data_IF_294761869097
#
_entry.id   IF_294761869097
#
_cell.length_a   1.000
_cell.length_b   1.000
_cell.length_c   1.000
_cell.angle_alpha   90.00
_cell.angle_beta   90.00
_cell.angle_gamma   90.00
#
_symmetry.space_group_name_H-M   'P 1'
#
loop_
_entity.id
_entity.type
_entity.pdbx_description
1 polymer ?
#
# COMPACT_ATOMS: atom_id res chain seq x y z
N UNK A 1 -1.02 20.47 13.70
CA UNK A 1 -0.55 19.97 14.92
C UNK A 1 0.57 18.78 14.05
N UNK A 2 1.39 18.37 14.36
CA UNK A 2 2.24 17.53 13.83
C UNK A 2 1.45 15.94 14.44
N UNK A 3 2.29 14.85 13.30
CA UNK A 3 1.39 13.39 14.22
C UNK A 3 2.48 12.36 14.28
N UNK A 4 3.01 11.94 15.44
CA UNK A 4 3.74 11.00 15.56
C UNK A 4 3.02 9.68 15.85
N UNK A 5 3.15 8.23 15.20
CA UNK A 5 3.15 7.35 15.58
C UNK A 5 4.00 6.11 16.19
N UNK A 6 3.52 5.94 17.10
CA UNK A 6 4.03 5.11 18.11
C UNK A 6 4.13 3.73 17.86
N UNK A 7 4.92 2.54 17.91
CA UNK A 7 4.43 1.15 17.71
C UNK A 7 5.24 0.51 18.69
N UNK A 8 4.84 -0.61 19.33
CA UNK A 8 4.90 -1.41 20.35
C UNK A 8 4.67 -2.94 19.78
N UNK A 9 6.41 -3.31 19.90
CA UNK A 9 6.59 -4.86 19.58
C UNK A 9 6.18 -5.75 20.65
N UNK A 10 5.33 -6.84 20.22
CA UNK A 10 5.02 -7.98 21.17
C UNK A 10 6.00 -8.67 22.50
N UNK A 11 6.87 -9.07 21.39
CA UNK A 11 8.20 -8.97 22.00
C UNK A 11 8.67 -8.07 23.50
N UNK A 12 8.27 -6.97 23.26
CA UNK A 12 8.59 -5.86 24.33
C UNK A 12 7.24 -5.93 25.14
N UNK A 13 6.29 -5.64 24.48
CA UNK A 13 4.57 -5.61 25.00
C UNK A 13 4.34 -6.45 26.41
N UNK A 14 4.86 -7.67 25.96
CA UNK A 14 4.45 -8.97 26.81
C UNK A 14 5.43 -10.11 27.65
N UNK A 15 5.23 -10.37 28.59
CA UNK A 15 6.30 -10.87 30.07
C UNK A 15 5.53 -12.39 30.19
N UNK A 16 5.80 -13.33 30.38
CA UNK A 16 5.40 -14.30 30.52
C UNK A 16 3.83 -14.61 31.08
N UNK A 17 3.81 -13.63 32.02
CA UNK A 17 2.62 -13.64 32.86
C UNK A 17 1.30 -12.44 31.77
N UNK A 18 1.87 -12.04 30.66
CA UNK A 18 1.09 -11.32 29.98
C UNK A 18 1.32 -9.76 29.72
N UNK A 19 1.04 -9.25 29.38
CA UNK A 19 1.11 -7.46 29.31
C UNK A 19 2.05 -7.37 30.15
N UNK A 20 3.28 -6.31 29.62
CA UNK A 20 4.01 -5.34 30.96
C UNK A 20 3.20 -4.01 31.34
N UNK A 21 2.98 -3.72 32.22
CA UNK A 21 1.80 -2.62 32.75
C UNK A 21 2.74 -1.38 32.08
N UNK A 22 4.23 -1.59 33.15
CA UNK A 22 5.20 -0.74 33.22
C UNK A 22 5.97 0.00 31.48
N UNK A 23 5.86 -0.88 30.67
CA UNK A 23 6.06 -0.27 29.54
C UNK A 23 4.74 -0.04 28.68
N UNK A 24 3.80 -0.47 28.98
CA UNK A 24 2.54 0.18 28.53
C UNK A 24 2.13 1.74 29.07
N UNK A 25 2.23 2.04 30.65
CA UNK A 25 2.14 3.29 31.32
C UNK A 25 3.42 4.24 30.65
N UNK A 26 4.59 3.68 30.62
CA UNK A 26 5.93 4.77 30.21
C UNK A 26 5.55 5.11 28.94
N UNK A 27 4.51 4.48 27.93
CA UNK A 27 4.58 4.79 26.59
C UNK A 27 3.41 5.55 26.66
N UNK A 28 2.40 5.59 27.72
CA UNK A 28 1.31 6.40 27.67
C UNK A 28 1.13 7.59 27.93
N UNK A 29 2.68 7.62 29.24
CA UNK A 29 2.69 8.73 30.00
C UNK A 29 3.60 9.28 29.20
N UNK A 30 4.81 9.14 28.19
CA UNK A 30 4.94 9.58 26.76
C UNK A 30 4.72 10.61 25.91
N UNK A 31 3.08 9.81 25.37
CA UNK A 31 2.69 9.90 24.63
C UNK A 31 2.07 11.43 25.19
N UNK A 32 1.31 11.44 26.30
CA UNK A 32 0.91 12.42 26.74
C UNK A 32 1.53 13.50 27.23
N UNK A 33 3.13 13.18 27.41
CA UNK A 33 4.13 14.49 27.44
C UNK A 33 4.14 15.03 25.84
N UNK A 34 4.53 14.55 24.91
CA UNK A 34 4.35 14.68 23.77
C UNK A 34 3.24 15.78 23.17
N UNK A 35 2.20 15.05 23.84
CA UNK A 35 0.86 15.78 23.67
C UNK A 35 0.93 17.54 24.18
N UNK A 36 1.56 17.68 25.54
CA UNK A 36 1.71 18.58 26.20
C UNK A 36 2.58 19.67 25.36
N UNK A 37 3.96 18.67 24.45
CA UNK A 37 4.50 19.52 23.27
C UNK A 37 3.92 19.69 22.33
N UNK A 38 2.71 19.91 22.13
CA UNK A 38 1.99 19.71 20.57
C UNK A 38 1.91 18.95 19.38
N UNK A 39 2.15 17.61 20.36
CA UNK A 39 2.59 16.24 19.15
C UNK A 39 1.11 15.76 19.31
N UNK A 40 0.35 15.09 18.47
CA UNK A 40 -0.64 13.91 18.02
C UNK A 40 -0.03 12.44 18.70
N UNK A 41 -0.41 11.96 19.60
CA UNK A 41 0.13 10.60 19.19
C UNK A 41 -0.61 9.44 18.91
N UNK A 42 -0.21 8.64 18.22
CA UNK A 42 -1.52 7.22 17.75
C UNK A 42 -0.33 6.12 18.39
N UNK A 43 -0.85 5.19 19.31
CA UNK A 43 -0.34 4.39 19.35
C UNK A 43 -0.38 2.71 18.42
N UNK A 44 0.12 2.04 17.91
CA UNK A 44 -0.02 0.74 17.62
C UNK A 44 1.01 -0.10 18.40
N UNK A 45 -0.27 -0.81 19.12
CA UNK A 45 0.33 -2.09 20.25
C UNK A 45 -0.10 -2.73 19.61
N UNK A 46 1.16 -4.25 20.22
CA UNK A 46 0.62 -5.33 20.21
C UNK A 46 0.24 -6.09 21.69
N UNK A 47 0.44 -7.49 21.13
CA UNK A 47 -0.15 -8.70 22.76
C UNK A 47 -1.32 -8.33 23.35
N UNK A 48 -2.44 -8.68 21.99
CA UNK A 48 -4.22 -9.26 22.77
C UNK A 48 -3.55 -10.63 22.71
N UNK A 49 -3.19 -11.51 21.73
CA UNK A 49 -3.21 -12.73 21.59
C UNK A 49 -2.39 -13.36 22.65
N UNK A 50 -1.20 -12.81 23.73
CA UNK A 50 -0.33 -13.68 24.29
C UNK A 50 -1.08 -13.31 25.72
N UNK A 51 -1.45 -11.88 26.03
CA UNK A 51 -2.68 -11.41 26.75
C UNK A 51 -3.64 -12.63 27.67
N UNK A 52 -4.19 -12.91 25.84
CA UNK A 52 -5.43 -13.94 26.17
C UNK A 52 -5.26 -14.84 26.23
N UNK A 53 -3.94 -15.74 26.02
CA UNK A 53 -2.83 -16.99 26.49
C UNK A 53 -2.62 -17.26 27.92
N UNK A 54 -2.04 -16.21 28.24
CA UNK A 54 -1.94 -15.91 29.90
C UNK A 54 -2.98 -16.40 30.51
N UNK A 55 -3.92 -15.14 30.27
CA UNK A 55 -5.26 -15.37 31.04
C UNK A 55 -5.45 -16.82 30.72
N UNK A 56 -6.21 -17.43 29.81
CA UNK A 56 -6.76 -18.52 29.37
C UNK A 56 -6.27 -19.80 30.28
N UNK A 57 -4.80 -19.77 30.19
CA UNK A 57 -3.99 -20.54 30.99
C UNK A 57 -4.38 -20.36 32.07
N UNK A 58 -4.50 -19.51 32.73
CA UNK A 58 -5.00 -18.94 34.36
C UNK A 58 -5.97 -20.03 34.68
N UNK A 59 -7.07 -19.16 33.86
CA UNK A 59 -7.94 -19.83 34.37
C UNK A 59 -8.52 -21.08 33.60
N UNK A 60 -7.45 -22.19 33.28
CA UNK A 60 -7.82 -23.31 33.26
C UNK A 60 -8.18 -23.71 31.94
N UNK A 61 -8.15 -23.18 30.97
CA UNK A 61 -8.80 -23.20 29.66
C UNK A 61 -8.01 -24.49 29.21
N UNK A 62 -8.32 -25.29 28.75
CA UNK A 62 -7.48 -26.53 28.14
C UNK A 62 -6.65 -26.39 26.96
N UNK A 63 -7.32 -26.25 25.80
CA UNK A 63 -7.44 -26.05 24.33
C UNK A 63 -8.22 -24.07 23.90
N UNK A 64 -7.16 -23.74 23.07
CA UNK A 64 -8.37 -22.50 22.44
C UNK A 64 -7.59 -22.28 21.17
N UNK A 65 -8.34 -21.67 20.50
CA UNK A 65 -7.15 -21.10 18.83
C UNK A 65 -6.66 -19.71 19.46
N UNK A 66 -5.33 -19.46 18.20
CA UNK A 66 -5.05 -17.97 18.37
C UNK A 66 -6.39 -16.82 18.29
N UNK A 67 -7.12 -16.61 17.87
CA UNK A 67 -8.47 -16.21 17.84
C UNK A 67 -9.13 -15.85 18.76
N UNK A 68 -9.45 -17.09 19.92
CA UNK A 68 -10.05 -16.56 21.25
C UNK A 68 -9.20 -16.17 22.21
N UNK A 69 -7.52 -16.18 21.94
CA UNK A 69 -6.74 -15.69 22.96
C UNK A 69 -6.70 -14.44 22.49
N UNK A 70 -6.75 -13.82 21.27
CA UNK A 70 -7.01 -12.57 20.96
C UNK A 70 -8.09 -11.66 21.85
N UNK A 71 -9.18 -12.62 21.08
CA UNK A 71 -10.54 -12.13 21.50
C UNK A 71 -10.62 -11.84 22.78
N UNK A 72 -9.91 -12.37 23.80
CA UNK A 72 -10.36 -12.66 25.53
C UNK A 72 -9.36 -11.59 26.01
N UNK A 73 -7.90 -11.32 24.83
CA UNK A 73 -6.65 -10.51 25.70
C UNK A 73 -6.93 -9.24 25.04
N UNK A 74 -7.64 -8.69 24.20
CA UNK A 74 -7.69 -7.63 23.39
C UNK A 74 -8.16 -6.54 24.91
N UNK A 75 -9.44 -6.66 25.16
CA UNK A 75 -10.15 -5.97 26.41
C UNK A 75 -8.99 -5.99 27.61
N UNK A 76 -8.30 -7.19 27.37
CA UNK A 76 -7.33 -6.76 29.03
C UNK A 76 -5.88 -5.70 28.91
N UNK A 77 -5.50 -5.65 27.14
CA UNK A 77 -4.60 -5.11 26.62
C UNK A 77 -5.17 -3.50 26.98
N UNK A 78 -6.52 -3.09 26.56
CA UNK A 78 -7.49 -2.13 26.62
C UNK A 78 -7.59 -1.47 27.91
N UNK A 79 -7.42 -2.07 28.59
CA UNK A 79 -8.09 -1.73 30.17
C UNK A 79 -7.09 -1.63 31.36
N UNK A 80 -5.79 -1.69 30.19
CA UNK A 80 -4.41 -1.45 31.28
C UNK A 80 -4.46 -0.10 30.87
N UNK A 81 -4.16 0.82 29.34
CA UNK A 81 -4.34 1.54 28.58
C UNK A 81 -5.14 2.41 29.29
N UNK A 82 -7.27 2.25 29.05
CA UNK A 82 -7.68 2.89 29.60
C UNK A 82 -7.32 3.65 31.19
N UNK A 83 -6.79 2.72 32.30
CA UNK A 83 -6.30 2.99 33.67
C UNK A 83 -5.54 3.67 33.68
N UNK A 84 -4.37 3.90 32.75
CA UNK A 84 -3.74 4.47 32.73
C UNK A 84 -4.05 6.02 32.60
N UNK A 85 -4.74 5.81 30.94
CA UNK A 85 -5.57 7.55 30.42
C UNK A 85 -6.02 8.35 31.38
N UNK A 86 -7.24 7.40 32.25
CA UNK A 86 -8.22 7.96 33.09
C UNK A 86 -7.24 8.65 34.68
N UNK A 87 -6.48 8.29 35.28
CA UNK A 87 -5.41 8.68 36.08
C UNK A 87 -4.59 10.09 35.67
N UNK A 88 -5.01 10.24 33.87
CA UNK A 88 -4.16 11.36 33.50
C UNK A 88 -5.53 12.34 33.22
N UNK A 89 -6.18 12.28 33.40
CA UNK A 89 -7.53 12.77 32.62
C UNK A 89 -8.04 12.90 31.55
N UNK A 90 -7.51 11.84 30.69
CA UNK A 90 -7.30 11.90 29.20
C UNK A 90 -8.41 10.50 28.57
N UNK A 91 -8.27 10.82 27.63
CA UNK A 91 -9.15 9.29 26.90
C UNK A 91 -8.26 8.98 25.80
N UNK A 92 -8.72 7.20 25.50
CA UNK A 92 -8.21 6.71 24.76
C UNK A 92 -9.14 5.53 23.84
N UNK A 93 -9.00 5.91 22.79
CA UNK A 93 -9.64 5.41 21.72
C UNK A 93 -9.16 3.94 21.14
N UNK A 94 -9.99 3.17 20.50
CA UNK A 94 -9.63 1.51 20.24
C UNK A 94 -10.01 1.76 18.49
N UNK A 95 -9.15 1.27 18.20
CA UNK A 95 -9.20 1.09 16.36
C UNK A 95 -8.55 -0.13 16.09
N UNK A 96 -9.38 -1.34 15.63
CA UNK A 96 -9.04 -2.46 15.00
C UNK A 96 -9.28 -2.52 13.87
N UNK A 97 -7.67 -3.17 13.49
CA UNK A 97 -7.71 -2.94 11.83
C UNK A 97 -7.62 -4.75 11.27
N UNK A 98 -8.19 -5.06 10.28
CA UNK A 98 -7.65 -6.47 9.39
C UNK A 98 -7.00 -6.12 8.16
N UNK A 99 -6.19 -7.00 7.85
CA UNK A 99 -5.26 -6.69 6.58
C UNK A 99 -5.80 -6.69 5.16
N UNK A 100 -7.17 -6.42 5.24
CA UNK A 100 -8.21 -6.15 4.42
C UNK A 100 -8.37 -5.00 4.26
N UNK A 101 -8.45 -3.80 5.34
CA UNK A 101 -9.15 -2.41 5.52
C UNK A 101 -7.58 -1.86 4.86
N UNK A 102 -6.61 -2.44 5.43
CA UNK A 102 -5.47 -1.25 4.91
C UNK A 102 -5.09 -1.56 3.20
N UNK A 103 -5.36 -2.74 2.37
CA UNK A 103 -5.68 -2.62 1.47
C UNK A 103 -7.44 -2.44 0.74
N UNK A 104 -8.08 -1.59 1.54
CA UNK A 104 -8.70 -0.72 0.80
C UNK A 104 -8.82 0.69 0.80
N UNK A 105 -9.06 1.70 0.07
CA UNK A 105 -8.57 2.97 0.18
C UNK A 105 -9.49 3.78 0.96
N UNK A 106 -10.99 3.55 1.15
CA UNK A 106 -12.12 3.86 1.01
C UNK A 106 -12.21 3.74 2.62
N UNK A 107 -11.84 2.46 3.12
CA UNK A 107 -11.97 2.51 4.20
C UNK A 107 -10.59 2.94 5.60
N UNK A 108 -9.31 2.85 4.88
CA UNK A 108 -8.14 3.77 5.13
C UNK A 108 -8.34 5.03 5.28
N UNK A 109 -9.07 5.90 4.34
CA UNK A 109 -9.59 6.81 4.80
C UNK A 109 -10.16 7.39 5.69
N UNK A 110 -11.23 7.11 5.62
CA UNK A 110 -12.09 6.79 6.72
C UNK A 110 -11.81 6.69 8.56
N UNK A 111 -10.27 5.34 8.56
CA UNK A 111 -9.75 4.91 9.44
C UNK A 111 -9.10 6.26 9.71
N UNK A 112 -8.31 6.62 8.74
CA UNK A 112 -7.04 7.64 8.94
C UNK A 112 -7.70 9.60 9.48
N UNK A 113 -8.74 9.56 9.27
CA UNK A 113 -10.09 11.00 9.78
C UNK A 113 -10.21 10.57 11.06
N UNK A 114 -10.90 8.78 11.46
CA UNK A 114 -11.01 9.25 12.91
C UNK A 114 -9.89 9.71 13.68
N UNK A 115 -8.84 9.09 13.21
CA UNK A 115 -7.31 8.77 13.59
C UNK A 115 -7.21 10.76 14.10
N UNK A 116 -7.09 11.21 12.91
CA UNK A 116 -7.25 13.02 12.98
C UNK A 116 -7.56 13.34 13.89
N UNK A 117 -9.04 13.25 13.71
CA UNK A 117 -9.82 13.53 14.67
C UNK A 117 -9.39 13.18 16.03
N UNK A 118 -9.72 12.03 16.78
CA UNK A 118 -9.07 11.76 17.92
C UNK A 118 -8.08 12.52 18.47
N UNK A 119 -6.63 12.52 17.51
CA UNK A 119 -5.69 13.54 18.44
C UNK A 119 -5.58 14.55 18.35
N UNK A 120 -6.31 15.44 17.08
CA UNK A 120 -6.80 17.04 17.57
C UNK A 120 -7.89 17.05 18.84
N UNK A 121 -8.50 16.10 18.82
CA UNK A 121 -9.47 16.17 20.45
C UNK A 121 -8.54 16.04 21.67
N UNK A 122 -7.30 15.06 21.62
CA UNK A 122 -6.98 15.29 22.74
C UNK A 122 -6.97 13.64 23.08
N UNK A 123 -7.49 12.87 22.12
CA UNK A 123 -7.87 11.22 22.31
C UNK A 123 -6.58 10.67 22.03
N UNK A 124 -5.86 9.92 22.48
CA UNK A 124 -5.07 8.89 22.51
C UNK A 124 -5.60 7.42 21.45
N UNK A 125 -5.28 7.19 20.46
CA UNK A 125 -5.73 5.92 19.75
C UNK A 125 -4.77 5.08 19.91
N UNK A 126 -5.33 3.88 20.44
CA UNK A 126 -4.88 2.99 20.35
C UNK A 126 -5.53 1.79 19.41
N UNK A 127 -4.31 1.81 18.01
CA UNK A 127 -4.35 0.78 17.24
C UNK A 127 -4.00 -0.75 17.21
N UNK A 128 -4.66 -1.30 17.26
CA UNK A 128 -3.81 -2.90 16.87
C UNK A 128 -4.97 -3.82 15.86
N UNK A 129 -4.00 -4.50 15.30
CA UNK A 129 -4.50 -5.90 14.35
C UNK A 129 -5.62 -6.66 14.86
N UNK A 130 -6.58 -7.02 13.98
CA UNK A 130 -8.49 -7.33 14.55
C UNK A 130 -8.05 -9.42 14.22
N UNK A 131 -6.69 -9.88 15.41
CA UNK A 131 -6.55 -10.81 15.01
C UNK A 131 -7.59 -11.80 15.77
N UNK A 132 -8.94 -11.55 16.31
CA UNK A 132 -9.92 -12.49 16.59
C UNK A 132 -10.64 -12.54 15.69
N UNK A 133 -10.39 -11.93 14.10
CA UNK A 133 -11.94 -11.95 13.31
C UNK A 133 -10.49 -12.68 11.94
N UNK A 134 -9.18 -11.90 11.57
CA UNK A 134 -8.49 -11.94 10.36
C UNK A 134 -8.18 -13.23 9.93
N UNK A 135 -7.95 -13.97 9.07
CA UNK A 135 -7.40 -15.25 8.92
C UNK A 135 -5.84 -15.25 9.37
N UNK A 136 -5.61 -14.65 8.94
CA UNK A 136 -3.62 -14.22 9.15
C UNK A 136 -3.48 -13.00 10.16
N UNK A 137 -2.39 -13.65 11.51
CA UNK A 137 -2.14 -12.86 12.46
C UNK A 137 -1.65 -11.60 12.10
N UNK A 138 -1.83 -10.51 12.71
CA UNK A 138 -1.76 -8.94 11.80
C UNK A 138 -0.04 -8.62 12.24
N UNK A 139 0.26 -8.47 10.80
CA UNK A 139 1.84 -7.66 11.04
C UNK A 139 1.82 -6.15 11.91
N UNK A 140 1.69 -5.83 12.99
CA UNK A 140 1.50 -4.72 13.39
C UNK A 140 2.76 -3.55 13.14
N UNK A 141 3.92 -4.30 12.60
CA UNK A 141 4.73 -3.47 11.92
C UNK A 141 4.11 -2.13 10.77
N UNK A 142 3.74 -3.47 9.40
CA UNK A 142 2.85 -2.69 8.87
C UNK A 142 1.80 -1.80 8.84
N UNK A 143 0.78 -2.54 9.97
CA UNK A 143 0.07 -1.55 10.46
C UNK A 143 0.10 -0.02 10.85
N UNK A 144 1.59 -0.19 11.50
CA UNK A 144 1.78 1.47 11.83
C UNK A 144 2.49 2.25 10.79
N UNK A 145 3.15 1.57 9.86
CA UNK A 145 3.72 2.08 8.82
C UNK A 145 2.48 2.44 8.05
N UNK A 146 1.34 2.08 7.58
CA UNK A 146 0.00 2.62 6.98
C UNK A 146 -0.51 3.20 7.63
N UNK A 147 -0.80 3.50 8.97
CA UNK A 147 -1.58 4.34 9.64
C UNK A 147 -0.67 5.36 9.83
N UNK A 148 0.73 5.33 9.89
CA UNK A 148 1.73 6.94 9.60
C UNK A 148 1.64 7.67 8.39
N UNK A 149 1.55 7.18 7.34
CA UNK A 149 1.19 7.17 5.95
C UNK A 149 -0.41 7.75 5.53
N UNK A 150 -1.52 7.06 6.13
CA UNK A 150 -2.96 7.32 5.74
C UNK A 150 -3.13 8.59 6.66
N UNK A 151 -2.35 8.84 8.06
CA UNK A 151 -2.73 9.88 9.01
C UNK A 151 -1.86 11.23 8.14
N UNK A 152 -0.92 11.06 7.66
CA UNK A 152 -0.03 11.76 6.98
C UNK A 152 1.22 12.43 8.15
N UNK A 153 1.75 11.40 9.15
CA UNK A 153 2.43 11.53 10.54
C UNK A 153 3.79 11.95 9.90
N UNK A 154 4.28 12.95 10.74
CA UNK A 154 5.54 13.59 9.96
C UNK A 154 6.81 12.27 11.26
N UNK A 155 6.38 11.49 12.12
CA UNK A 155 7.35 10.34 12.41
C UNK A 155 6.85 9.27 12.81
N UNK A 156 7.18 8.05 12.90
CA UNK A 156 7.12 6.86 12.94
C UNK A 156 8.06 6.04 14.05
N UNK A 157 7.82 6.09 14.59
CA UNK A 157 8.85 5.24 16.13
C UNK A 157 8.54 3.45 16.51
N UNK A 158 9.29 2.83 15.86
CA UNK A 158 9.27 1.36 15.71
C UNK A 158 9.84 1.35 17.08
N UNK A 159 9.41 0.51 18.39
CA UNK A 159 9.83 0.70 19.24
C UNK A 159 10.09 -0.79 19.34
N UNK A 160 11.07 -1.71 19.74
CA UNK A 160 11.62 -2.95 19.74
C UNK A 160 12.39 -3.41 21.04
N UNK A 161 12.73 -4.71 21.40
CA UNK A 161 13.85 -5.34 22.18
C UNK A 161 14.98 -5.18 22.27
N UNK A 162 15.61 -4.46 21.40
CA UNK A 162 17.07 -3.99 21.03
C UNK A 162 17.13 -2.81 20.50
N UNK A 163 18.44 -2.20 20.93
CA UNK A 163 18.73 -0.74 20.64
C UNK A 163 18.74 -0.19 19.25
N UNK A 164 18.11 -0.61 18.35
CA UNK A 164 18.16 -0.20 16.77
C UNK A 164 18.55 -1.78 16.01
N UNK A 165 19.15 -1.61 14.24
CA UNK A 165 19.23 -1.80 13.38
C UNK A 165 20.56 -2.56 13.56
N UNK A 166 21.43 -3.89 13.65
CA UNK A 166 22.51 -4.38 13.21
C UNK A 166 22.99 -4.74 12.52
N UNK A 167 24.16 -5.05 11.74
CA UNK A 167 24.75 -5.56 10.21
C UNK A 167 24.85 -7.24 10.77
N UNK A 168 25.10 -7.38 11.71
CA UNK A 168 25.47 -9.30 11.78
C UNK A 168 24.23 -9.21 13.39
N UNK A 169 24.78 -10.47 14.00
CA UNK A 169 24.13 -10.68 15.55
C UNK A 169 25.15 -9.91 16.33
N UNK A 170 23.97 -8.66 17.30
CA UNK A 170 25.22 -8.25 18.18
C UNK A 170 25.64 -8.97 19.02
N UNK A 171 26.91 -8.59 19.22
CA UNK A 171 27.94 -9.41 20.27
C UNK A 171 27.33 -8.09 21.29
N UNK A 172 28.30 -8.64 22.45
CA UNK A 172 27.94 -7.80 23.50
C UNK A 172 28.99 -6.74 23.35
N UNK A 173 28.83 -5.47 23.33
CA UNK A 173 28.96 -4.12 23.21
C UNK A 173 29.13 -3.89 21.84
N UNK A 174 28.52 -4.32 20.40
CA UNK A 174 27.62 -3.83 19.51
C UNK A 174 27.09 -2.77 19.52
N UNK A 175 27.40 -1.52 18.90
CA UNK A 175 26.32 -0.25 18.21
C UNK A 175 25.65 -0.53 17.46
N UNK A 176 24.30 -0.11 17.05
CA UNK A 176 23.29 -0.01 16.18
C UNK A 176 23.84 0.65 14.80
N UNK A 177 23.31 0.71 13.87
CA UNK A 177 23.30 1.28 13.21
C UNK A 177 22.82 2.61 12.97
N UNK A 178 23.41 3.91 12.84
CA UNK A 178 22.92 5.27 13.48
C UNK A 178 21.98 5.41 12.42
N UNK A 179 21.96 5.32 10.81
CA UNK A 179 21.41 5.70 10.38
C UNK A 179 21.59 5.16 8.93
N UNK A 180 19.94 4.41 7.93
CA UNK A 180 19.87 3.75 7.10
C UNK A 180 19.36 4.87 5.87
N UNK A 181 19.89 4.92 5.19
CA UNK A 181 19.03 5.27 3.38
C UNK A 181 18.44 4.22 2.86
N UNK A 182 17.09 4.82 2.68
CA UNK A 182 15.34 3.85 2.32
C UNK A 182 15.65 3.06 0.78
N UNK A 183 17.09 3.83 0.21
CA UNK A 183 17.39 3.34 -1.02
C UNK A 183 18.39 2.00 -1.10
N UNK A 184 19.18 1.77 0.35
CA UNK A 184 19.89 0.55 0.62
C UNK A 184 19.29 0.20 1.70
N UNK A 185 18.45 0.02 1.59
CA UNK A 185 17.58 -0.81 2.93
C UNK A 185 17.25 -2.15 2.27
N UNK A 186 17.07 -2.57 1.21
CA UNK A 186 17.23 -4.01 0.81
C UNK A 186 19.07 -4.86 0.92
N UNK A 187 19.91 -4.42 1.05
CA UNK A 187 21.29 -4.76 1.13
C UNK A 187 21.56 -4.68 2.79
N UNK A 188 20.67 -4.27 3.79
CA UNK A 188 21.10 -4.42 5.17
C UNK A 188 20.35 -5.88 5.63
N UNK A 189 21.06 -6.37 5.88
CA UNK A 189 21.29 -8.45 6.00
C UNK A 189 20.71 -7.65 7.91
N UNK A 190 19.30 -8.58 7.67
CA UNK A 190 18.50 -8.03 9.02
C UNK A 190 18.98 -9.54 9.98
N UNK A 191 19.44 -9.61 11.25
CA UNK A 191 19.46 -10.20 12.08
C UNK A 191 18.09 -10.82 12.60
N UNK A 192 18.17 -12.14 12.64
CA UNK A 192 16.52 -12.67 13.17
C UNK A 192 16.97 -12.88 14.54
N UNK A 193 16.78 -11.83 15.77
CA UNK A 193 17.21 -11.41 17.22
C UNK A 193 15.60 -11.96 17.19
N UNK A 194 15.29 -12.79 18.39
CA UNK A 194 14.31 -12.44 19.35
C UNK A 194 12.80 -13.34 18.75
N UNK A 195 11.70 -13.66 20.22
CA UNK A 195 10.80 -14.56 19.75
C UNK A 195 9.63 -13.58 19.47
N UNK A 196 9.23 -12.33 19.33
CA UNK A 196 8.35 -11.60 18.29
C UNK A 196 8.42 -11.81 17.19
N UNK A 197 6.91 -12.21 16.79
CA UNK A 197 6.22 -12.41 15.79
C UNK A 197 6.18 -11.32 15.04
N UNK A 198 7.53 -10.71 14.08
CA UNK A 198 7.33 -9.54 13.44
C UNK A 198 9.35 -8.88 13.66
N UNK A 199 9.68 -9.86 13.23
CA UNK A 199 11.10 -9.60 13.26
C UNK A 199 11.79 -8.41 12.25
N UNK A 200 13.15 -8.07 12.91
CA UNK A 200 13.69 -6.27 12.26
C UNK A 200 13.57 -6.42 11.48
N UNK A 201 13.19 -7.63 9.93
CA UNK A 201 13.21 -7.17 8.36
C UNK A 201 11.42 -7.00 8.80
N UNK A 202 10.99 -7.12 9.14
CA UNK A 202 9.30 -6.21 9.32
C UNK A 202 9.66 -4.54 9.31
N UNK A 203 10.12 -4.72 10.79
CA UNK A 203 10.32 -2.74 10.93
C UNK A 203 11.08 -2.18 9.59
N UNK A 204 12.47 -3.17 9.37
CA UNK A 204 12.96 -2.27 8.24
C UNK A 204 11.93 -2.22 6.84
N UNK A 205 11.35 -2.90 6.54
CA UNK A 205 10.36 -2.96 6.15
C UNK A 205 8.72 -1.37 5.89
N UNK A 206 8.84 -1.48 7.55
CA UNK A 206 7.71 -0.64 7.63
C UNK A 206 8.12 0.69 7.70
N UNK A 207 9.62 0.72 7.99
CA UNK A 207 10.37 1.90 7.82
C UNK A 207 10.78 2.60 6.65
N UNK A 208 11.29 1.52 5.85
CA UNK A 208 11.52 1.90 4.20
C UNK A 208 10.08 2.90 3.55
N UNK A 209 8.61 2.21 4.00
CA UNK A 209 7.73 2.33 3.52
C UNK A 209 7.05 3.96 3.75
N UNK A 210 7.46 3.70 5.21
CA UNK A 210 7.29 5.50 5.66
C UNK A 210 8.50 6.48 5.14
N UNK A 211 10.09 6.30 4.56
CA UNK A 211 10.55 7.07 4.18
C UNK A 211 10.56 7.30 2.55
N UNK A 212 9.94 6.62 1.80
CA UNK A 212 9.53 6.96 0.37
C UNK A 212 7.89 7.32 0.79
N UNK A 213 7.10 7.71 1.88
CA UNK A 213 6.40 8.56 2.26
C UNK A 213 6.55 9.89 2.97
N UNK A 214 7.49 10.28 2.90
CA UNK A 214 7.72 11.13 3.63
C UNK A 214 8.22 11.35 4.97
N UNK A 215 7.81 10.28 5.72
CA UNK A 215 7.74 9.96 6.71
C UNK A 215 9.52 9.94 7.82
N UNK A 216 10.11 10.53 8.96
CA UNK A 216 10.71 9.97 9.25
C UNK A 216 11.05 9.26 10.38
N UNK A 217 11.39 7.76 10.01
CA UNK A 217 11.42 6.87 10.96
C UNK A 217 12.46 6.82 12.09
N UNK A 218 12.31 6.12 12.87
CA UNK A 218 13.22 5.84 13.87
C UNK A 218 12.69 4.62 14.76
N UNK A 219 13.82 3.32 14.57
CA UNK A 219 13.56 1.47 15.25
C UNK A 219 14.70 2.20 16.76
N UNK A 220 13.92 2.22 17.49
CA UNK A 220 14.68 2.23 19.10
C UNK A 220 14.36 0.70 19.90
N UNK A 221 14.99 1.14 21.06
CA UNK A 221 14.73 0.04 21.95
C UNK A 221 13.52 0.75 23.00
N UNK A 222 12.10 -0.08 23.32
CA UNK A 222 11.60 -0.03 24.20
C UNK A 222 11.42 0.20 25.59
N UNK A 223 12.32 -0.24 25.98
CA UNK A 223 13.13 -0.32 27.14
C UNK A 223 13.46 1.71 27.54
N UNK A 224 13.77 2.23 26.76
CA UNK A 224 13.84 3.50 27.52
C UNK A 224 12.50 4.19 27.45
N UNK A 225 12.46 4.96 28.79
CA UNK A 225 11.19 5.73 28.69
C UNK A 225 11.35 6.68 27.89
N UNK A 226 12.30 7.13 27.77
CA UNK A 226 12.39 8.94 27.09
C UNK A 226 12.03 8.86 25.57
N UNK A 227 11.91 7.66 25.25
CA UNK A 227 12.76 7.62 23.20
C UNK A 227 11.09 8.35 22.67
N UNK A 228 9.92 8.33 23.11
CA UNK A 228 8.85 9.03 22.44
C UNK A 228 9.43 10.95 22.34
N UNK A 229 9.47 11.10 23.25
CA UNK A 229 10.13 12.90 24.07
C UNK A 229 11.31 12.86 22.93
N UNK A 230 12.48 11.96 23.41
CA UNK A 230 13.54 12.46 22.58
C UNK A 230 13.44 12.14 21.35
N UNK A 231 12.87 11.26 20.55
CA UNK A 231 12.49 11.85 18.98
C UNK A 231 11.48 12.83 18.81
N UNK A 232 11.25 13.32 19.26
CA UNK A 232 9.93 14.36 18.68
C UNK A 232 11.20 15.50 19.08
N UNK A 233 11.99 15.90 20.09
CA UNK A 233 13.19 16.66 20.15
C UNK A 233 14.38 16.49 19.33
N UNK A 234 14.23 15.70 18.43
CA UNK A 234 15.63 15.28 17.09
C UNK A 234 16.75 14.99 18.26
N UNK A 235 16.86 14.56 19.49
CA UNK A 235 17.59 13.51 19.75
C UNK A 235 17.51 11.94 20.03
N UNK A 236 16.93 11.39 18.92
CA UNK A 236 17.09 10.36 19.42
C UNK A 236 17.73 9.07 19.46
N UNK A 237 17.64 7.92 19.55
CA UNK A 237 18.88 6.64 19.84
C UNK A 237 18.76 5.65 19.56
N UNK A 238 19.40 5.49 18.25
CA UNK A 238 18.93 4.02 17.34
C UNK A 238 18.86 4.18 16.33
N UNK A 239 18.38 3.73 15.56
CA UNK A 239 18.74 3.02 13.81
C UNK A 239 17.78 4.60 13.33
N UNK A 240 18.09 5.49 12.64
CA UNK A 240 17.12 6.33 11.69
C UNK A 240 16.98 5.99 10.41
N UNK A 241 15.85 6.18 9.64
CA UNK A 241 15.40 6.29 8.21
C UNK A 241 14.94 7.33 7.65
N UNK A 242 15.95 7.97 6.82
CA UNK A 242 15.10 9.28 6.86
C UNK A 242 14.46 9.12 5.68
N UNK A 243 13.60 10.49 5.34
CA UNK A 243 12.87 10.01 4.06
C UNK A 243 13.19 10.71 3.11
N UNK A 244 12.95 9.64 1.88
CA UNK A 244 13.15 9.80 0.30
C UNK A 244 12.45 10.54 -0.54
N UNK A 245 11.27 10.87 0.02
CA UNK A 245 10.76 11.34 -0.92
C UNK A 245 9.76 12.73 -0.32
N UNK A 246 9.23 13.60 -1.19
CA UNK A 246 8.35 14.73 -0.30
C UNK A 246 6.90 13.62 0.06
N UNK A 247 6.74 14.37 0.89
CA UNK A 247 5.09 13.93 1.56
C UNK A 247 4.21 14.57 0.08
N UNK A 248 3.44 12.61 -0.05
CA UNK A 248 2.32 12.91 -1.21
C UNK A 248 0.65 13.25 -0.53
N UNK A 249 0.17 14.07 -1.48
CA UNK A 249 -0.96 14.16 -1.07
C UNK A 249 -1.88 13.10 -0.48
N UNK A 250 -3.16 13.56 0.13
CA UNK A 250 -3.59 12.25 0.61
C UNK A 250 -3.98 11.18 0.38
N UNK A 251 -4.42 11.23 -1.09
CA UNK A 251 -5.59 10.28 -1.80
C UNK A 251 -4.50 9.56 -2.59
N UNK A 252 -3.07 10.09 -2.57
CA UNK A 252 -1.39 9.16 -3.11
C UNK A 252 -0.89 8.68 -2.42
N UNK A 253 -0.95 8.92 -0.95
CA UNK A 253 -0.34 8.10 -0.41
C UNK A 253 -0.61 6.58 -0.07
N UNK A 254 -2.07 6.39 -0.06
CA UNK A 254 -2.64 5.06 -0.27
C UNK A 254 -1.61 3.94 -1.09
N UNK A 255 -1.51 4.55 -3.27
CA UNK A 255 -1.16 4.18 -3.90
C UNK A 255 0.66 3.91 -3.73
N UNK A 256 1.06 5.20 -3.05
CA UNK A 256 2.60 5.29 -2.77
C UNK A 256 3.11 4.23 -2.07
N UNK A 257 2.52 3.07 -1.22
CA UNK A 257 3.19 2.68 -0.49
C UNK A 257 2.35 1.45 0.52
N UNK A 258 0.99 1.71 0.78
CA UNK A 258 -0.10 1.30 1.44
C UNK A 258 -0.86 -0.40 0.78
N UNK A 259 -0.87 0.21 -0.48
CA UNK A 259 -1.57 -0.79 -1.24
C UNK A 259 -0.69 -1.63 -1.75
N UNK A 260 -1.40 -2.93 -1.96
CA UNK A 260 -0.96 -4.17 -2.60
C UNK A 260 -0.91 -4.07 -3.83
N UNK A 261 0.80 -4.34 -4.70
CA UNK A 261 0.47 -4.03 -6.06
C UNK A 261 -0.13 -5.78 -6.21
N UNK A 262 -0.69 -5.80 -7.36
CA UNK A 262 -1.38 -6.45 -8.12
C UNK A 262 -0.29 -7.43 -9.24
N UNK A 263 0.39 -6.57 -9.99
CA UNK A 263 1.16 -6.62 -11.18
C UNK A 263 1.93 -5.79 -11.91
N UNK A 264 2.73 -5.84 -12.70
CA UNK A 264 3.85 -4.55 -13.01
C UNK A 264 3.36 -4.37 -14.59
N UNK A 265 3.93 -2.99 -15.08
CA UNK A 265 3.50 -2.58 -16.43
C UNK A 265 4.66 -2.43 -16.65
N UNK A 266 5.92 -2.89 -17.28
CA UNK A 266 7.36 -2.54 -17.83
C UNK A 266 7.46 -1.51 -19.00
N UNK A 267 7.64 -0.45 -18.46
CA UNK A 267 7.34 1.03 -19.68
C UNK A 267 8.87 1.29 -20.43
N UNK A 268 8.53 2.05 -21.40
CA UNK A 268 9.61 2.67 -22.60
C UNK A 268 10.30 3.41 -21.89
N UNK A 269 11.45 3.58 -22.98
CA UNK A 269 12.61 5.33 -21.85
C UNK A 269 11.28 6.37 -22.28
N UNK A 270 10.76 6.66 -23.12
CA UNK A 270 9.44 7.95 -23.21
C UNK A 270 8.53 7.61 -22.36
N UNK A 271 7.62 6.74 -21.96
CA UNK A 271 7.30 6.75 -20.77
C UNK A 271 7.71 7.21 -19.57
N UNK A 272 8.93 6.67 -19.12
CA UNK A 272 9.71 6.70 -17.90
C UNK A 272 9.79 8.24 -17.75
N UNK A 273 10.30 8.66 -18.88
CA UNK A 273 10.58 10.39 -18.72
C UNK A 273 9.43 10.78 -18.91
N UNK A 274 8.07 10.95 -19.47
CA UNK A 274 6.89 11.48 -19.35
C UNK A 274 5.99 11.41 -18.52
N UNK A 275 6.12 10.27 -17.49
CA UNK A 275 5.45 9.98 -16.24
C UNK A 275 6.10 10.71 -14.96
N UNK A 276 7.58 11.27 -15.26
CA UNK A 276 8.53 11.46 -14.31
C UNK A 276 8.47 12.75 -14.77
N UNK A 277 7.83 13.80 -15.62
CA UNK A 277 6.80 15.07 -16.00
C UNK A 277 5.61 14.97 -15.84
N UNK A 278 4.94 14.32 -14.93
CA UNK A 278 3.41 14.04 -14.17
C UNK A 278 2.57 13.50 -15.48
N UNK A 279 3.51 13.01 -16.59
CA UNK A 279 1.93 12.57 -17.49
C UNK A 279 1.21 11.47 -17.15
N UNK A 280 0.04 10.99 -17.71
CA UNK A 280 -0.71 9.87 -18.07
C UNK A 280 0.22 8.78 -18.37
N UNK A 281 -0.16 7.14 -18.05
CA UNK A 281 0.49 6.49 -18.57
C UNK A 281 -0.25 5.67 -19.92
N UNK A 282 0.10 5.86 -21.12
CA UNK A 282 -0.59 5.21 -21.69
C UNK A 282 -0.49 3.97 -22.69
N UNK A 283 -1.21 3.44 -23.90
CA UNK A 283 -0.57 1.39 -24.24
C UNK A 283 0.33 2.10 -24.65
N UNK A 284 1.05 2.78 -25.62
CA UNK A 284 2.50 3.10 -26.43
C UNK A 284 3.26 3.35 -25.74
N UNK A 285 3.28 3.84 -24.34
CA UNK A 285 4.42 3.94 -22.94
C UNK A 285 4.75 2.14 -22.82
N UNK A 286 3.43 1.40 -22.81
CA UNK A 286 3.75 0.06 -22.39
C UNK A 286 4.41 -0.88 -23.02
N UNK A 287 5.34 -1.97 -22.74
CA UNK A 287 6.09 -2.72 -23.07
C UNK A 287 5.75 -4.45 -22.59
N UNK A 288 5.24 -4.59 -21.60
CA UNK A 288 5.56 -5.91 -20.87
C UNK A 288 4.36 -5.75 -19.26
N UNK A 289 3.25 -6.51 -19.81
CA UNK A 289 2.60 -6.59 -18.33
C UNK A 289 2.99 -8.22 -17.30
N UNK A 290 3.36 -8.08 -16.16
CA UNK A 290 3.48 -8.70 -15.33
C UNK A 290 2.55 -9.06 -14.67
N UNK A 291 1.99 -10.06 -13.75
CA UNK A 291 1.16 -10.49 -12.71
C UNK A 291 -0.36 -10.54 -13.62
N UNK A 292 -1.51 -10.15 -12.79
CA UNK A 292 -2.79 -10.28 -13.24
C UNK A 292 -3.52 -9.18 -12.17
N UNK A 293 -4.30 -8.43 -12.80
CA UNK A 293 -5.01 -7.47 -12.58
C UNK A 293 -6.25 -6.87 -13.07
N UNK A 294 -6.54 -6.26 -12.20
CA UNK A 294 -8.39 -5.32 -12.56
C UNK A 294 -8.59 -4.33 -12.54
N UNK A 295 -9.09 -3.94 -12.93
CA UNK A 295 -9.58 -2.50 -12.77
C UNK A 295 -9.66 -1.93 -11.47
N UNK A 296 -9.17 -0.94 -11.23
CA UNK A 296 -9.47 -0.36 -9.85
C UNK A 296 -7.74 -1.03 -9.08
N UNK A 297 -7.24 -1.81 -9.66
CA UNK A 297 -6.01 -2.65 -8.53
C UNK A 297 -4.91 -1.40 -9.02
N UNK A 298 -3.73 -1.59 -8.15
CA UNK A 298 -2.69 -0.85 -7.82
C UNK A 298 -1.45 -1.82 -8.85
N UNK A 299 -1.06 -1.40 -9.50
CA UNK A 299 0.35 -1.95 -10.66
C UNK A 299 1.45 -1.13 -9.81
N UNK A 300 2.65 -1.70 -9.77
CA UNK A 300 4.02 -0.76 -9.88
C UNK A 300 4.54 -0.95 -11.38
N UNK A 301 5.35 0.23 -11.92
CA UNK A 301 5.71 1.01 -13.01
C UNK A 301 7.04 0.88 -12.96
N UNK A 302 7.20 0.29 -13.80
CA UNK A 302 8.73 -0.60 -13.88
C UNK A 302 9.84 -0.09 -15.21
N UNK A 303 10.59 0.51 -15.01
CA UNK A 303 11.62 0.88 -16.11
C UNK A 303 12.18 -0.05 -17.20
N UNK A 304 12.59 -0.06 -18.40
CA UNK A 304 13.32 -0.81 -19.03
C UNK A 304 14.08 -2.05 -18.02
N UNK A 305 15.06 -1.17 -17.18
CA UNK A 305 15.94 -1.78 -16.92
C UNK A 305 15.71 -2.27 -15.54
N UNK A 306 14.37 -2.43 -15.14
CA UNK A 306 14.01 -3.12 -14.33
C UNK A 306 13.96 -2.42 -12.74
N UNK A 307 13.88 -0.80 -12.64
CA UNK A 307 13.58 -0.32 -11.68
C UNK A 307 12.58 0.06 -11.15
N UNK A 308 12.22 0.27 -9.82
CA UNK A 308 10.49 0.32 -10.12
C UNK A 308 10.82 1.84 -9.92
N UNK A 309 9.84 2.74 -10.82
CA UNK A 309 9.61 4.16 -10.75
C UNK A 309 8.27 4.65 -9.83
N UNK A 310 7.73 3.66 -9.60
CA UNK A 310 6.27 4.12 -9.34
C UNK A 310 5.03 3.03 -8.78
N UNK A 311 4.07 3.85 -8.76
CA UNK A 311 3.12 2.52 -8.68
C UNK A 311 2.08 3.65 -8.99
N UNK A 312 0.64 2.97 -9.54
CA UNK A 312 -0.32 3.43 -10.21
C UNK A 312 -2.22 2.33 -10.10
N UNK A 313 -3.32 3.42 -10.11
CA UNK A 313 -3.92 2.40 -10.31
C UNK A 313 -4.36 2.31 -11.32
N UNK A 314 -4.55 0.84 -11.84
CA UNK A 314 -5.04 0.35 -13.28
C UNK A 314 -6.16 0.85 -14.08
N UNK A 315 -7.23 1.63 -14.88
CA UNK A 315 -8.17 1.72 -15.40
C UNK A 315 -8.40 0.58 -16.07
N UNK A 316 -7.87 -0.37 -16.30
CA UNK A 316 -8.25 -1.40 -17.18
C UNK A 316 -7.40 -2.82 -16.57
N UNK A 317 -7.88 -4.39 -16.93
CA UNK A 317 -7.51 -5.29 -16.57
C UNK A 317 -6.02 -5.64 -17.17
N UNK A 318 -5.77 -6.55 -16.78
CA UNK A 318 -4.07 -7.08 -17.14
C UNK A 318 -4.10 -7.65 -18.76
N UNK A 319 -5.50 -8.13 -19.02
CA UNK A 319 -5.94 -8.75 -19.87
C UNK A 319 -6.08 -7.87 -21.53
N UNK A 320 -6.29 -6.71 -20.94
CA UNK A 320 -7.07 -5.33 -21.72
C UNK A 320 -5.91 -4.72 -22.03
N UNK A 321 -4.89 -4.28 -21.07
CA UNK A 321 -3.35 -3.78 -21.64
C UNK A 321 -2.40 -4.97 -22.33
N UNK A 322 -2.56 -6.42 -22.30
CA UNK A 322 -1.64 -7.14 -22.50
C UNK A 322 -2.14 -7.32 -23.92
N UNK A 323 -3.33 -7.29 -24.29
CA UNK A 323 -4.08 -7.10 -26.03
C UNK A 323 -3.38 -5.98 -27.04
N UNK A 324 -3.29 -4.47 -25.56
CA UNK A 324 -3.49 -3.61 -26.76
C UNK A 324 -2.29 -2.49 -25.99
N UNK A 325 -0.99 -3.22 -25.63
CA UNK A 325 0.20 -2.64 -25.54
C UNK A 325 0.70 -1.90 -26.66
N UNK A 326 1.40 -1.42 -26.32
CA UNK A 326 2.48 -0.53 -27.84
C UNK A 326 1.98 -0.67 -29.35
N UNK A 327 0.14 -0.17 -28.63
CA UNK A 327 -0.36 0.47 -30.08
C UNK A 327 -0.88 1.77 -30.12
N UNK A 328 -0.80 2.45 -31.41
CA UNK A 328 -1.52 3.84 -31.77
C UNK A 328 -3.39 3.69 -30.74
N UNK A 329 -3.62 4.88 -30.59
CA UNK A 329 -5.28 4.80 -30.66
C UNK A 329 -5.63 4.58 -31.81
N UNK A 330 -5.92 4.14 -33.04
CA UNK A 330 -6.56 4.00 -34.52
C UNK A 330 -6.27 2.34 -34.16
N UNK A 331 -4.77 1.75 -33.72
CA UNK A 331 -4.54 0.55 -33.66
C UNK A 331 -5.82 -0.04 -32.42
N UNK A 332 -5.42 0.37 -31.31
CA UNK A 332 -6.47 -0.02 -29.91
C UNK A 332 -8.01 0.17 -30.58
N UNK A 333 -8.40 1.04 -31.13
CA UNK A 333 -10.20 1.25 -31.51
C UNK A 333 -10.47 0.22 -31.95
N UNK A 334 -9.35 -0.33 -33.67
CA UNK A 334 -9.45 -1.49 -34.49
C UNK A 334 -9.71 -2.68 -33.51
N UNK A 335 -8.98 -3.56 -32.30
CA UNK A 335 -9.26 -4.39 -31.79
C UNK A 335 -10.15 -4.20 -30.13
N UNK A 336 -10.23 -3.14 -29.99
CA UNK A 336 -11.80 -3.18 -29.42
C UNK A 336 -12.45 -3.29 -30.14
N UNK A 337 -12.99 -3.00 -31.08
CA UNK A 337 -14.32 -3.51 -32.21
C UNK A 337 -13.97 -4.73 -32.73
N UNK A 338 -12.71 -5.30 -32.59
CA UNK A 338 -13.03 -7.08 -32.88
C UNK A 338 -13.31 -7.19 -31.87
N UNK A 339 -12.87 -7.38 -30.75
CA UNK A 339 -13.50 -8.19 -28.99
C UNK A 339 -15.38 -7.83 -29.23
N UNK A 340 -15.50 -6.65 -29.56
CA UNK A 340 -17.13 -7.08 -29.42
C UNK A 340 -17.64 -7.42 -30.13
N UNK A 341 -17.47 -7.48 -31.48
CA UNK A 341 -17.74 -8.23 -32.76
C UNK A 341 -17.86 -9.88 -31.91
N UNK A 342 -16.34 -10.58 -32.01
CA UNK A 342 -16.46 -11.90 -31.43
C UNK A 342 -17.37 -12.72 -30.44
N UNK A 343 -17.41 -10.91 -29.28
CA UNK A 343 -18.64 -11.19 -28.22
C UNK A 343 -20.18 -11.03 -29.24
N UNK A 344 -20.18 -10.64 -29.49
CA UNK A 344 -22.08 -10.24 -30.37
C UNK A 344 -22.06 -11.99 -31.32
N UNK A 345 -21.40 -12.69 -31.57
CA UNK A 345 -21.82 -14.00 -32.46
C UNK A 345 -21.48 -13.44 -33.81
N UNK A 346 -20.72 -12.39 -34.02
CA UNK A 346 -20.83 -11.93 -35.66
C UNK A 346 -19.91 -12.28 -36.50
N UNK A 347 -19.86 -13.83 -37.00
CA UNK A 347 -19.08 -14.79 -37.63
C UNK A 347 -18.48 -13.91 -38.56
N UNK A 348 -18.44 -13.28 -38.85
CA UNK A 348 -17.21 -12.90 -39.72
C UNK A 348 -15.70 -12.08 -39.41
N UNK A 349 -14.89 -12.43 -39.36
CA UNK A 349 -13.40 -11.91 -39.13
C UNK A 349 -13.87 -10.14 -39.63
N UNK A 350 -13.17 -9.16 -38.84
CA UNK A 350 -12.28 -8.23 -40.17
C UNK A 350 -11.47 -8.22 -40.54
N UNK A 351 -11.93 -8.10 -41.88
CA UNK A 351 -10.91 -8.19 -42.91
C UNK A 351 -9.92 -6.94 -42.59
N UNK A 352 -8.68 -7.38 -42.44
CA UNK A 352 -7.65 -6.50 -42.48
C UNK A 352 -7.68 -5.77 -43.33
N UNK A 353 -8.20 -4.02 -42.87
CA UNK A 353 -7.66 -3.13 -43.73
C UNK A 353 -6.20 -2.34 -44.23
N UNK A 354 -5.63 -2.78 -45.10
CA UNK A 354 -4.06 -2.75 -45.35
C UNK A 354 -3.32 -3.59 -44.44
N UNK A 355 -1.80 -3.24 -44.71
CA UNK A 355 -1.27 -4.36 -44.01
C UNK A 355 -0.99 -3.94 -42.78
N UNK A 356 -2.03 -4.49 -41.81
CA UNK A 356 -1.76 -4.15 -40.47
C UNK A 356 -0.21 -4.19 -39.76
N UNK A 357 0.14 -3.31 -38.82
CA UNK A 357 1.36 -3.67 -38.19
C UNK A 357 1.25 -5.05 -37.60
N UNK A 358 3.06 -5.63 -37.42
CA UNK A 358 2.80 -6.35 -36.65
C UNK A 358 2.69 -7.10 -35.74
N UNK A 359 2.31 -5.77 -34.60
CA UNK A 359 1.29 -5.96 -33.53
C UNK A 359 -0.28 -6.29 -33.38
N UNK A 360 -0.95 -5.25 -34.20
CA UNK A 360 -2.33 -5.33 -34.70
C UNK A 360 -2.66 -7.03 -34.94
N UNK A 361 -1.89 -7.19 -36.33
CA UNK A 361 -2.08 -8.94 -36.48
C UNK A 361 -1.81 -9.83 -35.35
N UNK A 362 -0.84 -9.44 -34.16
CA UNK A 362 -0.68 -10.52 -33.51
C UNK A 362 -1.92 -10.34 -32.88
N UNK A 363 -2.23 -9.27 -31.89
CA UNK A 363 -3.37 -9.04 -31.18
C UNK A 363 -5.10 -9.50 -31.49
N UNK A 364 -4.94 -9.84 -33.32
CA UNK A 364 -6.11 -9.92 -33.22
C UNK A 364 -6.09 -11.57 -33.53
N UNK A 365 -4.85 -12.21 -34.04
CA UNK A 365 -4.72 -13.99 -33.66
C UNK A 365 -4.05 -14.49 -32.37
N UNK A 366 -4.33 -13.49 -31.64
CA UNK A 366 -3.95 -13.63 -29.82
C UNK A 366 -5.99 -13.80 -29.46
N UNK A 367 -6.68 -12.62 -29.67
CA UNK A 367 -8.50 -12.82 -30.07
C UNK A 367 -8.88 -13.74 -30.44
N UNK A 368 -8.54 -14.41 -31.53
CA UNK A 368 -8.99 -15.57 -32.46
C UNK A 368 -9.24 -16.53 -31.39
N UNK A 369 -7.26 -16.84 -30.67
CA UNK A 369 -7.44 -18.23 -29.81
C UNK A 369 -8.07 -18.14 -27.97
N UNK A 370 -8.90 -17.01 -27.90
CA UNK A 370 -8.86 -16.38 -26.30
C UNK A 370 -10.24 -17.23 -26.52
N UNK A 371 -10.71 -18.07 -25.00
CA UNK A 371 -11.43 -18.23 -24.41
C UNK A 371 -12.70 -17.80 -24.31
N UNK A 372 -13.87 -18.28 -24.67
CA UNK A 372 -15.05 -17.53 -24.68
C UNK A 372 -15.17 -16.82 -23.33
N UNK A 373 -15.46 -17.50 -21.95
CA UNK A 373 -15.11 -16.65 -20.96
C UNK A 373 -14.22 -15.51 -21.26
N UNK A 374 -13.36 -15.03 -21.53
CA UNK A 374 -11.55 -13.91 -21.45
C UNK A 374 -12.35 -12.85 -22.65
N UNK A 375 -13.05 -13.46 -24.08
CA UNK A 375 -13.53 -13.01 -24.63
C UNK A 375 -15.27 -12.09 -24.29
N UNK A 376 -15.79 -12.74 -23.26
CA UNK A 376 -17.01 -12.01 -22.72
C UNK A 376 -16.42 -11.11 -21.68
N UNK A 377 -15.23 -11.29 -20.98
CA UNK A 377 -14.87 -10.40 -19.38
C UNK A 377 -14.43 -9.33 -20.09
N UNK A 378 -13.34 -9.25 -21.74
CA UNK A 378 -13.18 -7.93 -22.28
C UNK A 378 -14.40 -7.56 -23.17
N UNK A 379 -15.16 -7.70 -23.23
CA UNK A 379 -16.65 -7.03 -24.09
C UNK A 379 -17.00 -6.30 -23.13
N UNK A 380 -17.45 -7.01 -21.86
CA UNK A 380 -18.05 -6.17 -20.39
C UNK A 380 -17.43 -5.37 -19.91
N UNK A 381 -15.73 -5.45 -20.06
CA UNK A 381 -14.64 -4.30 -19.29
C UNK A 381 -14.93 -3.19 -20.54
N UNK A 382 -15.05 -3.78 -21.74
CA UNK A 382 -14.88 -2.52 -22.93
C UNK A 382 -16.38 -1.57 -22.99
N UNK A 383 -17.28 -2.45 -22.39
CA UNK A 383 -18.85 -2.11 -22.55
C UNK A 383 -18.72 -0.96 -21.35
N UNK A 384 -17.92 -1.32 -20.01
CA UNK A 384 -17.96 -0.63 -18.75
C UNK A 384 -17.31 1.03 -19.31
N UNK A 385 -15.98 0.27 -20.17
CA UNK A 385 -16.05 1.79 -20.45
C UNK A 385 -16.09 2.60 -21.62
N UNK A 386 -16.85 2.25 -22.15
CA UNK A 386 -17.76 3.33 -23.31
C UNK A 386 -18.97 2.79 -23.70
N UNK A 387 -20.16 2.63 -22.55
CA UNK A 387 -21.76 2.12 -22.77
C UNK A 387 -22.23 3.06 -23.75
N UNK A 388 -22.29 4.17 -24.25
CA UNK A 388 -22.75 4.55 -25.53
C UNK A 388 -22.48 4.14 -26.50
N UNK A 389 -21.36 3.85 -26.70
CA UNK A 389 -20.58 3.45 -28.27
C UNK A 389 -20.25 1.82 -28.17
N UNK A 390 -20.14 0.88 -27.56
CA UNK A 390 -20.42 -0.32 -27.68
C UNK A 390 -21.30 -1.16 -27.84
N UNK A 391 -22.45 -0.40 -27.06
CA UNK A 391 -23.89 -0.53 -27.46
C UNK A 391 -24.45 -0.61 -29.11
N UNK A 392 -23.88 0.29 -29.82
CA UNK A 392 -23.90 0.32 -31.22
C UNK A 392 -23.34 -0.50 -31.92
N UNK A 393 -21.72 -1.07 -31.20
CA UNK A 393 -21.07 -2.07 -31.69
C UNK A 393 -21.95 -3.67 -31.41
N UNK A 394 -22.49 -3.71 -30.66
CA UNK A 394 -23.06 -4.89 -30.69
C UNK A 394 -24.36 -5.41 -31.36
N UNK A 395 -25.29 -4.59 -31.66
CA UNK A 395 -26.32 -4.78 -32.59
C UNK A 395 -26.64 -5.15 -33.54
N UNK A 396 -27.16 -5.76 -34.24
CA UNK A 396 -27.39 -6.63 -34.99
C UNK A 396 -27.72 -6.20 -36.54
N UNK A 397 -27.82 -4.38 -36.71
CA UNK A 397 -28.38 -3.88 -37.66
C UNK A 397 -26.84 -3.53 -38.85
N UNK A 398 -26.58 -4.02 -39.88
CA UNK A 398 -25.70 -4.51 -41.28
C UNK A 398 -25.68 -3.14 -41.53
N UNK A 399 -24.58 -2.84 -41.58
CA UNK A 399 -24.15 -1.92 -43.13
C UNK A 399 -22.61 -2.34 -42.92
N UNK A 400 -21.76 -2.33 -43.97
CA UNK A 400 -20.30 -1.69 -44.43
C UNK A 400 -19.77 -0.26 -43.72
N UNK A 401 -20.89 0.23 -44.15
CA UNK A 401 -20.75 1.73 -43.45
C UNK A 401 -20.87 2.23 -42.60
N UNK A 402 -21.25 1.22 -41.47
CA UNK A 402 -21.28 1.30 -39.66
C UNK A 402 -20.01 0.94 -39.84
N UNK A 403 -19.62 0.35 -39.71
CA UNK A 403 -18.13 -0.36 -39.38
C UNK A 403 -16.98 0.85 -39.57
N UNK A 404 -16.77 1.77 -40.72
CA UNK A 404 -15.77 3.01 -40.40
C UNK A 404 -15.98 4.27 -39.71
N UNK A 405 -18.04 4.11 -39.45
CA UNK A 405 -18.07 5.42 -38.69
C UNK A 405 -18.26 4.95 -37.34
N UNK A 406 -18.29 3.33 -36.65
CA UNK A 406 -17.92 3.26 -35.33
C UNK A 406 -16.61 2.87 -34.95
N UNK A 407 -15.01 2.88 -36.26
CA UNK A 407 -14.07 2.84 -35.84
C UNK A 407 -13.67 4.05 -35.55
N UNK A 408 -14.22 5.01 -36.75
CA UNK A 408 -13.73 6.62 -36.46
C UNK A 408 -14.66 7.29 -34.67
N UNK A 409 -15.33 6.34 -34.16
CA UNK A 409 -16.32 7.16 -33.12
C UNK A 409 -15.56 6.57 -31.95
N UNK A 410 -14.71 4.55 -32.14
CA UNK A 410 -13.46 3.91 -31.03
C UNK A 410 -12.60 5.07 -31.26
N UNK A 411 -11.78 5.44 -32.17
CA UNK A 411 -10.73 6.48 -32.30
C UNK A 411 -10.63 7.67 -31.48
N UNK A 412 -12.21 8.55 -31.29
CA UNK A 412 -11.80 9.42 -30.80
C UNK A 412 -12.08 9.30 -29.27
N UNK A 413 -12.89 7.95 -29.08
CA UNK A 413 -13.43 7.72 -27.46
C UNK A 413 -11.69 6.88 -26.87
N UNK A 414 -10.93 6.21 -27.10
CA UNK A 414 -9.95 5.80 -27.15
C UNK A 414 -8.59 6.42 -27.07
N UNK A 415 -8.87 7.99 -27.69
CA UNK A 415 -7.63 9.00 -27.38
C UNK A 415 -7.45 9.76 -25.83
N UNK A 416 -8.29 9.53 -25.33
CA UNK A 416 -8.49 9.44 -23.79
C UNK A 416 -8.00 8.53 -23.12
N UNK A 417 -7.85 7.24 -23.36
CA UNK A 417 -7.38 6.24 -22.60
C UNK A 417 -6.01 5.86 -22.52
N UNK A 418 -6.10 6.68 -20.66
CA UNK A 418 -4.80 6.32 -20.59
C UNK A 418 -5.32 5.05 -19.54
N UNK A 419 -3.85 4.46 -19.19
CA UNK A 419 -4.07 2.90 -18.47
C UNK A 419 -4.13 3.25 -17.11
N UNK A 420 -3.39 4.35 -16.87
CA UNK A 420 -3.22 4.99 -15.28
C UNK A 420 -2.83 6.15 -15.89
N UNK A 421 -3.95 7.42 -15.09
CA UNK A 421 -4.46 8.67 -15.02
C UNK A 421 -2.97 9.20 -14.34
N UNK A 422 -2.80 10.21 -14.62
CA UNK A 422 -1.73 11.22 -13.69
C UNK A 422 -1.93 11.40 -12.49
N UNK A 423 -3.53 11.72 -11.83
CA UNK A 423 -4.17 11.74 -10.42
C UNK A 423 -3.95 10.46 -9.58
N UNK A 424 -3.98 9.12 -10.63
CA UNK A 424 -4.12 7.87 -9.89
C UNK A 424 -2.67 7.17 -10.03
N UNK A 425 -1.29 7.97 -10.29
CA UNK A 425 -0.14 7.86 -10.56
C UNK A 425 0.64 8.59 -9.45
N UNK A 426 1.65 7.82 -8.79
CA UNK A 426 2.37 8.31 -7.66
C UNK A 426 3.89 7.84 -8.57
N UNK A 427 5.22 8.57 -8.69
CA UNK A 427 6.22 8.12 -9.03
C UNK A 427 7.43 8.68 -7.97
N UNK A 428 8.07 7.45 -7.94
CA UNK A 428 9.34 7.87 -6.75
C UNK A 428 10.33 8.27 -7.20
N UNK A 429 11.23 9.11 -6.43
CA UNK A 429 11.96 10.28 -7.19
C UNK A 429 13.36 8.97 -7.15
N UNK A 430 14.42 9.49 -7.81
CA UNK A 430 15.07 10.48 -8.19
C UNK A 430 14.94 10.96 -9.63
N UNK A 431 14.24 11.98 -9.73
CA UNK A 431 14.68 13.14 -10.55
C UNK A 431 14.34 14.66 -10.52
N UNK A 432 15.62 14.63 -10.39
CA UNK A 432 16.07 16.13 -10.63
C UNK A 432 15.62 16.29 -11.87
N UNK A 433 14.76 16.90 -12.66
CA UNK A 433 14.63 17.27 -13.84
C UNK A 433 16.31 17.85 -14.75
N UNK A 434 16.69 17.06 -15.35
CA UNK A 434 17.61 17.70 -16.41
C UNK A 434 16.41 18.34 -17.29
N UNK A 435 17.01 20.24 -17.70
CA UNK A 435 15.99 21.07 -18.30
C UNK A 435 15.29 20.30 -19.57
N UNK A 436 14.09 20.72 -19.34
CA UNK A 436 12.95 20.14 -20.54
C UNK A 436 13.38 20.22 -21.79
N UNK A 437 13.39 18.99 -22.62
CA UNK A 437 13.79 18.88 -23.82
C UNK A 437 12.80 20.51 -24.88
N UNK A 438 13.32 21.50 -25.54
CA UNK A 438 13.19 22.71 -25.97
C UNK A 438 12.75 22.12 -27.03
#
# INVERSE_FOLDING_TARGET
MKILVVKLGSSSVTRASGPDPRLLTNTLDSALEAHGLGWGVVIVSSGAVSSGTAHLARTGVPEFSGRLAAAVGQPYLLAIYRSVADMSGRNVAQILLADQDLRNPRKMAVIAQVLRESVENGVIPIVNGNDATDEAASDNDAIAAGVAVMTGADKLLLLTDVDGVYEHSPAVDAAPIPEINAHEIHEVTTYRGGTGRGGMRSKVRAAELAAHNGIETMIASARRPSAVVDFIKDEPRGTRVRPTNKRFDVEKRWIAGVAVSHGALVVNLAAETGIGWGSSLFASGIKRVRGTFRPGDVVDIVSPQGRLLGRGVSRTSALLVELVRSMSIEEIALVLVGVLRRFADAGTPLAATSPARPVVQNALARLDRMSPENIRTLAIEILTLYPSAAVAAVLPNGQRTASDRLLERFVHLVGDLSFIDRSRLVVYHPFAPGPAPG
#
